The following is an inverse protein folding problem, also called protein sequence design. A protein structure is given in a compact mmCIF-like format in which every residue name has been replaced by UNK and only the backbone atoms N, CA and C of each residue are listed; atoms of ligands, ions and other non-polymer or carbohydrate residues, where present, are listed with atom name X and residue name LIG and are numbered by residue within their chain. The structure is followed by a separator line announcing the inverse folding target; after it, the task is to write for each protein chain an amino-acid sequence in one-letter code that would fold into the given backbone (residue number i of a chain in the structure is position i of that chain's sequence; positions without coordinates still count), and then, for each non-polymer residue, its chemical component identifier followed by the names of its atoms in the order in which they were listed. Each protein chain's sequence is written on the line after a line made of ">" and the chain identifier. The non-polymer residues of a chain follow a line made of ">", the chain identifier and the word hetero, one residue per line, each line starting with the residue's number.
data_IF_799171744944
#
_entry.id   IF_799171744944
#
_cell.length_a   1.000
_cell.length_b   1.000
_cell.length_c   1.000
_cell.angle_alpha   90.00
_cell.angle_beta   90.00
_cell.angle_gamma   90.00
#
_symmetry.space_group_name_H-M   'P 1'
#
loop_
_entity.id
_entity.type
_entity.pdbx_description
1 polymer ?
#
# COMPACT_ATOMS: atom_id res chain seq x y z
N UNK A 1 -4.59 -34.74 3.41
CA UNK A 1 -5.41 -33.44 3.46
C UNK A 1 -5.35 -32.56 1.14
N UNK A 2 -6.63 -33.19 1.34
CA UNK A 2 -6.93 -32.30 -0.47
C UNK A 2 -6.13 -30.91 -0.32
N UNK A 3 -5.42 -30.98 -1.52
CA UNK A 3 -5.20 -28.98 -2.06
C UNK A 3 -5.73 -28.68 -2.63
N UNK A 4 -6.52 -27.13 -2.75
CA UNK A 4 -7.39 -27.17 -3.50
C UNK A 4 -6.78 -26.50 -5.00
N UNK A 5 -7.75 -26.39 -6.06
CA UNK A 5 -7.18 -26.41 -7.52
C UNK A 5 -6.77 -24.87 -7.66
N UNK A 6 -5.86 -24.71 -7.77
CA UNK A 6 -5.00 -23.11 -8.35
C UNK A 6 -6.36 -22.78 -9.15
N UNK A 7 -7.37 -22.87 -9.66
CA UNK A 7 -8.17 -21.91 -10.33
C UNK A 7 -8.91 -21.18 -8.60
N UNK A 8 -8.89 -21.74 -7.24
CA UNK A 8 -9.44 -21.05 -6.55
C UNK A 8 -8.68 -20.08 -6.02
N UNK A 9 -7.42 -19.54 -6.79
CA UNK A 9 -7.12 -18.36 -6.53
C UNK A 9 -6.71 -17.31 -7.94
N UNK A 10 -8.28 -16.64 -8.28
CA UNK A 10 -7.98 -15.77 -9.87
C UNK A 10 -6.80 -14.88 -9.55
N UNK A 11 -6.43 -14.65 -11.03
CA UNK A 11 -5.55 -13.27 -10.93
C UNK A 11 -6.77 -12.33 -11.99
N UNK A 12 -6.95 -11.86 -10.09
CA UNK A 12 -8.06 -10.76 -10.30
C UNK A 12 -7.67 -9.43 -9.75
N UNK A 13 -6.72 -9.22 -8.77
CA UNK A 13 -6.68 -8.55 -8.32
C UNK A 13 -5.53 -7.33 -9.23
N UNK A 14 -5.51 -6.27 -9.20
CA UNK A 14 -4.98 -5.10 -10.33
C UNK A 14 -3.96 -5.03 -9.26
N UNK A 15 -2.31 -4.86 -10.05
CA UNK A 15 -1.25 -4.07 -9.75
C UNK A 15 -1.73 -2.49 -10.45
N UNK A 16 -1.79 -1.65 -9.41
CA UNK A 16 -1.61 -0.47 -10.45
C UNK A 16 -0.52 0.30 -10.37
N UNK A 17 0.60 -0.48 -9.96
CA UNK A 17 1.93 0.23 -10.68
C UNK A 17 2.64 0.88 -10.06
N UNK A 18 3.62 1.22 -10.21
CA UNK A 18 4.68 2.15 -9.61
C UNK A 18 5.18 3.04 -10.57
N UNK A 19 4.29 3.99 -10.54
CA UNK A 19 5.22 5.23 -11.37
C UNK A 19 6.32 5.87 -10.71
N UNK A 20 7.10 6.46 -11.40
CA UNK A 20 8.75 7.18 -10.81
C UNK A 20 8.24 8.44 -10.12
N UNK A 21 7.68 8.43 -8.66
CA UNK A 21 7.10 9.87 -8.08
C UNK A 21 8.57 10.99 -8.28
N UNK A 22 7.90 12.10 -8.46
CA UNK A 22 9.15 13.22 -8.19
C UNK A 22 9.57 13.42 -6.82
N UNK A 23 9.37 12.38 -5.95
CA UNK A 23 10.49 12.84 -4.92
C UNK A 23 10.71 11.33 -4.21
N UNK A 24 11.63 11.10 -3.78
CA UNK A 24 12.49 10.27 -3.25
C UNK A 24 11.65 9.06 -2.04
N UNK A 25 11.46 7.85 -2.63
CA UNK A 25 10.32 6.93 -1.71
C UNK A 25 8.54 7.42 -2.28
N UNK A 26 8.53 8.18 -3.20
CA UNK A 26 7.40 8.56 -3.50
C UNK A 26 7.32 7.15 -4.92
N UNK A 27 5.87 7.39 -5.40
CA UNK A 27 5.39 6.46 -6.54
C UNK A 27 3.93 7.25 -7.23
N UNK A 28 3.61 7.35 -8.58
CA UNK A 28 2.58 7.93 -8.78
C UNK A 28 1.34 6.50 -8.84
N UNK A 29 0.44 6.36 -8.58
CA UNK A 29 -0.79 4.93 -8.80
C UNK A 29 -1.32 5.27 -10.30
N UNK A 30 -1.46 4.29 -10.81
CA UNK A 30 -2.15 4.32 -11.89
C UNK A 30 -3.43 3.77 -12.08
N UNK A 31 -4.34 4.44 -12.14
CA UNK A 31 -5.59 3.90 -11.12
C UNK A 31 -6.04 3.55 -13.20
N UNK A 32 -5.79 4.26 -14.41
CA UNK A 32 -6.67 4.09 -15.28
C UNK A 32 -6.33 2.79 -15.76
N UNK A 33 -5.10 1.89 -15.70
CA UNK A 33 -5.23 0.92 -16.46
C UNK A 33 -3.60 -0.34 -15.56
N UNK A 34 -4.20 -1.36 -15.13
CA UNK A 34 -3.45 -2.06 -14.47
C UNK A 34 -2.05 -2.50 -14.90
N UNK A 35 -1.01 -2.34 -14.73
CA UNK A 35 0.13 -2.79 -15.25
C UNK A 35 0.31 -4.30 -14.90
N UNK A 36 -0.33 -5.32 -13.93
CA UNK A 36 -0.31 -6.34 -13.94
C UNK A 36 -1.58 -6.82 -13.09
N UNK A 37 -1.87 -8.10 -13.18
CA UNK A 37 -2.19 -8.98 -12.37
C UNK A 37 -2.09 -10.09 -11.56
N UNK A 38 -2.43 -9.81 -10.42
CA UNK A 38 -2.04 -11.07 -9.78
C UNK A 38 -3.08 -11.99 -8.57
N UNK A 39 -2.80 -13.28 -8.14
CA UNK A 39 -3.59 -13.64 -7.32
C UNK A 39 -4.24 -13.29 -6.75
N UNK A 40 -5.51 -13.91 -6.31
CA UNK A 40 -6.24 -13.54 -4.48
C UNK A 40 -6.11 -14.41 -3.91
N UNK A 41 -5.36 -14.23 -2.63
CA UNK A 41 -5.19 -15.19 -1.75
C UNK A 41 -6.54 -15.33 -1.24
N UNK A 42 -6.35 -16.23 0.00
CA UNK A 42 -7.82 -16.59 0.34
C UNK A 42 -8.37 -15.79 1.73
N UNK A 43 -7.10 -14.86 2.14
CA UNK A 43 -7.47 -14.21 3.24
C UNK A 43 -8.30 -13.20 3.27
N UNK A 44 -8.72 -12.68 1.45
CA UNK A 44 -9.09 -11.45 0.77
C UNK A 44 -10.26 -12.05 -0.17
N UNK A 45 -10.58 -13.42 -0.11
CA UNK A 45 -11.61 -13.61 -1.41
C UNK A 45 -12.47 -12.91 -1.33
N UNK A 46 -13.50 -12.46 -0.37
CA UNK A 46 -14.79 -11.53 -0.14
C UNK A 46 -14.33 -10.00 -0.34
N UNK A 47 -13.13 -9.72 -0.29
CA UNK A 47 -12.73 -8.35 -0.03
C UNK A 47 -12.71 -7.45 -1.43
N UNK A 48 -13.41 -6.22 -1.35
CA UNK A 48 -13.51 -5.27 -2.44
C UNK A 48 -12.61 -4.34 -2.69
N UNK A 49 -12.22 -3.90 -3.59
CA UNK A 49 -11.11 -3.22 -4.11
C UNK A 49 -9.90 -2.68 -4.13
N UNK A 50 -9.58 -4.23 -3.59
CA UNK A 50 -8.30 -4.91 -3.19
C UNK A 50 -6.93 -4.75 -4.59
N UNK A 51 -6.13 -3.71 -4.37
CA UNK A 51 -5.24 -3.63 -5.18
C UNK A 51 -3.75 -4.21 -5.05
N UNK A 52 -2.76 -4.33 -5.62
CA UNK A 52 -1.24 -4.04 -5.30
C UNK A 52 -0.39 -3.38 -6.37
N UNK A 53 0.61 -3.08 -5.48
CA UNK A 53 1.81 -2.13 -5.82
C UNK A 53 3.27 -3.42 -5.97
N UNK A 54 3.79 -2.45 -6.50
CA UNK A 54 5.27 -3.16 -6.93
C UNK A 54 6.12 -1.89 -5.91
N UNK A 55 6.51 -2.31 -4.67
CA UNK A 55 7.81 -1.33 -4.03
C UNK A 55 9.00 -0.65 -4.97
N UNK A 56 9.10 0.70 -5.12
CA UNK A 56 9.79 1.32 -5.48
C UNK A 56 10.75 1.69 -4.45
N UNK A 57 12.20 2.35 -4.76
CA UNK A 57 13.33 2.61 -4.42
C UNK A 57 13.10 2.12 -2.28
N UNK A 58 14.16 2.06 -1.40
CA UNK A 58 14.83 1.59 -0.67
C UNK A 58 14.13 2.42 0.86
N UNK A 59 13.31 3.33 0.41
CA UNK A 59 12.80 3.83 1.95
C UNK A 59 12.41 3.45 2.86
N UNK A 60 11.57 2.15 2.74
CA UNK A 60 11.27 1.08 3.62
C UNK A 60 11.89 -0.08 3.97
N UNK A 61 13.41 -0.61 3.29
CA UNK A 61 14.00 -1.26 3.81
C UNK A 61 14.76 -1.24 4.84
N UNK A 62 14.41 -2.58 5.77
CA UNK A 62 14.42 -3.88 5.31
C UNK A 62 13.03 -4.47 5.32
N UNK A 63 11.88 -3.57 5.61
CA UNK A 63 10.57 -4.11 5.67
C UNK A 63 9.83 -4.65 4.66
N UNK A 64 10.35 -3.56 3.65
CA UNK A 64 10.27 -3.47 2.15
C UNK A 64 11.05 -3.28 0.81
N UNK A 65 11.21 -4.24 0.49
CA UNK A 65 12.82 -3.87 -0.29
C UNK A 65 12.02 -3.96 -1.97
N UNK A 66 12.29 -3.12 -2.41
CA UNK A 66 12.42 -2.98 -4.03
C UNK A 66 11.97 -4.22 -4.70
N UNK A 67 11.02 -4.32 -5.75
CA UNK A 67 10.14 -4.75 -6.32
C UNK A 67 9.17 -6.33 -5.37
N UNK A 68 9.26 -6.00 -4.47
CA UNK A 68 8.43 -6.69 -3.57
C UNK A 68 6.65 -6.31 -3.84
N UNK A 69 6.05 -7.29 -3.86
CA UNK A 69 4.61 -7.11 -4.02
C UNK A 69 3.80 -6.53 -2.58
N UNK A 70 3.20 -5.47 -2.75
CA UNK A 70 2.21 -5.85 -1.79
C UNK A 70 0.99 -5.39 -1.87
N UNK A 71 -0.30 -5.95 -1.45
CA UNK A 71 -1.95 -5.76 -1.26
C UNK A 71 -2.21 -4.66 -0.56
N UNK A 72 -3.39 -4.10 -0.87
CA UNK A 72 -3.66 -2.79 -0.05
C UNK A 72 -4.77 -3.20 -0.14
N UNK A 73 -5.84 -2.81 1.19
CA UNK A 73 -6.79 -2.50 1.32
C UNK A 73 -7.41 -1.57 2.14
N UNK A 74 -8.18 -0.72 0.73
CA UNK A 74 -8.77 0.74 1.02
C UNK A 74 -9.91 0.57 2.60
N UNK A 75 -10.63 -0.39 2.88
CA UNK A 75 -11.69 -0.67 3.55
C UNK A 75 -11.86 -1.26 4.57
N UNK A 76 -10.56 -1.69 5.45
CA UNK A 76 -9.82 -2.13 6.51
C UNK A 76 -9.40 -1.12 7.44
N UNK A 77 -9.94 -1.14 8.57
CA UNK A 77 -9.21 -0.30 9.63
C UNK A 77 -7.78 -0.43 10.20
N UNK A 78 -7.19 0.69 10.35
CA UNK A 78 -6.11 1.07 10.23
C UNK A 78 -5.21 1.54 11.42
N UNK A 79 -4.48 0.02 12.14
CA UNK A 79 -4.33 0.83 13.65
C UNK A 79 -2.54 1.52 13.72
N UNK A 80 -2.25 2.17 14.80
CA UNK A 80 -0.96 2.34 14.63
C UNK A 80 -0.22 1.39 14.91
N UNK A 81 0.79 1.21 14.03
CA UNK A 81 2.09 0.30 14.19
C UNK A 81 2.01 -0.38 12.56
N UNK A 82 0.67 -0.16 11.75
CA UNK A 82 0.36 -0.44 10.63
C UNK A 82 0.97 -0.19 9.24
N UNK A 83 1.51 -0.65 8.89
CA UNK A 83 1.78 -0.22 7.33
C UNK A 83 0.82 0.48 6.75
N UNK A 84 1.04 1.51 5.67
CA UNK A 84 -0.24 1.97 5.16
C UNK A 84 0.52 3.15 3.98
N UNK A 85 -0.44 2.50 2.84
CA UNK A 85 0.20 3.37 1.17
C UNK A 85 -0.87 4.59 2.08
N UNK A 86 0.02 6.22 1.72
CA UNK A 86 -0.75 7.13 1.91
C UNK A 86 -0.80 8.18 0.54
N UNK A 87 -1.80 8.42 0.38
CA UNK A 87 -2.07 9.21 -0.81
C UNK A 87 -2.12 10.50 -0.38
N UNK A 88 -1.25 11.80 -1.53
CA UNK A 88 -1.33 12.72 -1.09
C UNK A 88 -1.37 13.56 -2.69
N UNK A 89 -2.13 14.98 -2.85
CA UNK A 89 -1.84 15.65 -3.94
C UNK A 89 -0.60 16.03 -3.94
N UNK A 90 -0.22 16.55 -4.87
CA UNK A 90 0.89 17.44 -5.37
C UNK A 90 0.51 18.83 -5.74
N UNK A 91 1.22 19.76 -5.74
CA UNK A 91 0.81 21.01 -6.12
C UNK A 91 0.57 21.15 -7.73
N UNK A 92 1.01 20.27 -8.45
CA UNK A 92 0.60 20.35 -9.51
C UNK A 92 -1.18 19.97 -9.94
N UNK A 93 -1.34 19.07 -9.12
CA UNK A 93 -2.81 18.34 -9.15
C UNK A 93 -2.44 16.80 -9.19
N UNK A 94 -1.32 16.53 -9.53
CA UNK A 94 -1.10 14.87 -9.37
C UNK A 94 -1.12 14.30 -8.22
N UNK A 95 -1.30 13.13 -8.19
CA UNK A 95 -1.33 12.43 -6.67
C UNK A 95 -0.37 11.69 -6.80
N UNK A 96 0.46 12.09 -5.59
CA UNK A 96 1.79 10.97 -5.36
C UNK A 96 1.16 9.74 -4.12
N UNK A 97 2.23 8.82 -3.57
CA UNK A 97 1.66 7.63 -2.96
C UNK A 97 2.81 7.38 -2.39
N UNK A 98 3.28 7.01 -1.01
CA UNK A 98 4.18 6.61 -0.21
C UNK A 98 3.74 5.41 0.49
N UNK A 99 5.02 4.43 0.70
CA UNK A 99 4.31 3.20 1.91
C UNK A 99 5.33 3.70 3.08
N UNK A 100 4.84 4.00 4.07
CA UNK A 100 5.28 4.88 5.46
C UNK A 100 4.31 3.48 6.55
N UNK A 101 4.80 3.51 7.94
CA UNK A 101 4.41 3.10 9.18
C UNK A 101 3.80 4.13 9.89
N UNK A 102 2.27 3.64 10.42
CA UNK A 102 1.63 5.22 11.07
C UNK A 102 2.28 4.61 12.16
N UNK A 103 2.74 5.85 13.12
CA UNK A 103 3.30 6.06 14.37
C UNK A 103 2.07 6.57 14.90
N UNK A 104 1.41 7.93 14.43
CA UNK A 104 0.22 8.81 15.65
C UNK A 104 -0.87 8.93 14.44
N UNK A 105 -1.79 9.49 14.83
CA UNK A 105 -3.06 10.15 14.13
C UNK A 105 -3.89 10.97 14.92
N UNK A 106 -4.31 11.74 15.17
CA UNK A 106 -4.65 13.20 15.07
C UNK A 106 -5.52 13.49 14.26
N UNK A 107 -6.74 14.31 15.54
CA UNK A 107 -7.53 14.88 14.23
C UNK A 107 -6.97 16.03 12.96
N UNK A 108 -5.89 16.26 13.81
CA UNK A 108 -5.15 17.57 12.06
C UNK A 108 -4.50 17.09 11.68
N UNK A 109 -3.40 16.01 11.98
CA UNK A 109 -2.13 15.37 11.35
C UNK A 109 -2.19 13.58 11.50
N UNK A 110 -0.89 13.54 10.48
CA UNK A 110 -0.98 12.05 10.82
C UNK A 110 0.82 12.15 11.18
N UNK A 111 1.65 11.44 11.49
CA UNK A 111 2.28 11.42 11.56
C UNK A 111 2.64 9.68 11.34
N UNK A 112 4.19 9.60 10.55
CA UNK A 112 4.59 8.45 9.51
C UNK A 112 5.63 7.87 9.79
N UNK A 113 6.35 6.78 9.72
CA UNK A 113 7.41 6.23 10.38
C UNK A 113 8.31 5.73 8.92
N UNK A 114 9.29 6.45 8.17
CA UNK A 114 10.50 6.08 7.29
C UNK A 114 11.71 5.32 8.20
N UNK A 115 11.85 3.53 7.09
CA UNK A 115 13.13 3.00 8.21
C UNK A 115 14.27 3.53 7.22
N UNK A 116 14.61 4.01 6.09
CA UNK A 116 15.55 3.68 5.22
C UNK A 116 15.73 5.56 4.49
N UNK A 117 16.80 6.81 5.01
CA UNK A 117 17.27 6.50 6.11
C UNK A 117 15.68 6.64 7.33
N UNK A 118 16.30 6.42 8.71
CA UNK A 118 14.86 6.71 9.73
C UNK A 118 14.73 7.92 9.74
N UNK A 119 13.18 8.14 9.34
CA UNK A 119 12.80 9.94 9.26
C UNK A 119 11.82 9.54 9.71
N UNK A 120 11.08 10.73 10.85
CA UNK A 120 9.29 10.82 11.38
C UNK A 120 9.20 11.69 10.27
N UNK A 121 8.08 11.69 9.82
CA UNK A 121 7.45 12.46 8.69
C UNK A 121 5.80 13.03 9.04
N UNK A 122 5.77 14.62 9.36
CA UNK A 122 4.57 14.90 9.88
C UNK A 122 3.46 15.31 8.49
N UNK A 123 2.12 15.08 8.24
CA UNK A 123 1.58 15.44 7.30
C UNK A 123 -0.09 16.26 7.63
N UNK A 124 -0.35 17.18 7.03
CA UNK A 124 -1.58 17.55 7.78
C UNK A 124 -3.02 16.87 6.93
N UNK A 125 -3.44 16.56 7.81
CA UNK A 125 -4.72 15.44 7.78
C UNK A 125 -5.93 15.99 6.43
N UNK A 126 -5.21 17.13 5.94
CA UNK A 126 -6.11 17.73 5.33
C UNK A 126 -5.74 17.53 3.69
N UNK A 127 -4.20 17.31 3.53
CA UNK A 127 -3.25 17.10 2.47
C UNK A 127 -3.49 15.64 2.33
N UNK A 128 -4.13 14.56 3.01
CA UNK A 128 -4.04 13.38 2.35
C UNK A 128 -5.49 13.01 2.27
N UNK A 129 -5.33 12.68 0.95
CA UNK A 129 -6.24 11.83 -0.06
C UNK A 129 -6.77 10.57 0.08
N UNK A 130 -6.31 10.07 0.25
CA UNK A 130 -6.37 8.48 1.54
C UNK A 130 -5.24 7.81 1.66
N UNK A 131 -5.83 6.98 3.02
CA UNK A 131 -4.63 5.81 3.79
C UNK A 131 -5.17 4.90 3.55
N UNK A 132 -4.33 3.82 2.49
CA UNK A 132 -4.95 2.19 2.99
C UNK A 132 -3.99 1.39 3.56
N UNK A 133 -4.38 0.54 4.19
CA UNK A 133 -3.88 -0.59 5.13
C UNK A 133 -3.24 -1.39 4.24
N UNK A 134 -1.91 -1.92 4.20
CA UNK A 134 -1.08 -2.72 3.68
C UNK A 134 -1.27 -4.11 4.71
N UNK A 135 -1.16 -4.99 3.67
CA UNK A 135 -2.03 -6.65 4.44
C UNK A 135 -0.68 -7.44 4.48
N UNK A 136 -0.69 -8.26 5.87
CA UNK A 136 0.27 -8.68 6.21
C UNK A 136 0.08 -10.38 5.23
N UNK A 137 0.72 -11.10 5.91
CA UNK A 137 0.86 -12.34 5.23
C UNK A 137 -0.48 -12.56 6.16
N UNK A 138 -0.49 -12.88 7.32
CA UNK A 138 -1.48 -13.15 8.22
C UNK A 138 -2.81 -13.09 7.33
N UNK A 139 -2.43 -12.02 7.00
CA UNK A 139 -4.20 -10.89 6.43
C UNK A 139 -4.63 -11.67 5.05
N UNK A 140 -3.63 -11.96 4.16
CA UNK A 140 -3.68 -12.65 3.06
C UNK A 140 -4.03 -14.04 3.37
N UNK A 141 -2.89 -14.90 4.23
CA UNK A 141 -3.53 -16.21 4.22
C UNK A 141 -4.59 -16.77 5.01
N UNK A 142 -5.44 -15.45 5.42
CA UNK A 142 -6.54 -15.34 6.81
C UNK A 142 -6.16 -16.05 7.88
N UNK A 143 -4.77 -16.01 8.42
CA UNK A 143 -4.72 -16.79 9.75
C UNK A 143 -5.40 -15.40 10.65
#
# INVERSE_FOLDING_TARGET
>A
PILPPLEQMPRDVPVLGTARGGRKGSFLLNEGEPIDWVRRPPGIMKASDIYCIYVEGDSMADRFLPGDLVYAHPHRKINIGDYVIVQQQTGDGQTEAYIKKLKRRTASKVVLEQTNPPETLEMPEKNILSMHLILTMNDLMGV
#
